data_IF_514020591354
#
_entry.id   IF_514020591354
#
_cell.length_a   1.000
_cell.length_b   1.000
_cell.length_c   1.000
_cell.angle_alpha   90.00
_cell.angle_beta   90.00
_cell.angle_gamma   90.00
#
_symmetry.space_group_name_H-M   'P 1'
#
loop_
_entity.id
_entity.type
_entity.pdbx_description
1 polymer ?
#
# COMPACT_ATOMS: atom_id res chain seq x y z
N UNK A 1 -24.00 -2.42 -9.29
CA UNK A 1 -23.27 -1.49 -8.08
C UNK A 1 -24.13 -0.54 -7.29
N UNK A 2 -24.97 0.28 -7.95
CA UNK A 2 -25.27 1.25 -7.82
C UNK A 2 -26.92 1.01 -7.04
N UNK A 3 -26.81 0.04 -7.25
CA UNK A 3 -28.52 -0.06 -6.44
C UNK A 3 -28.59 -0.36 -4.42
N UNK A 4 -29.09 0.55 -3.69
CA UNK A 4 -28.78 0.51 -2.46
C UNK A 4 -29.02 -0.92 -1.60
N UNK A 5 -29.96 -2.25 -2.39
CA UNK A 5 -30.39 -2.74 -1.74
C UNK A 5 -28.90 -3.88 -2.13
N UNK A 6 -28.20 -4.17 -2.89
CA UNK A 6 -27.19 -4.55 -3.33
C UNK A 6 -25.68 -4.08 -2.10
N UNK A 7 -25.99 -2.79 -1.86
CA UNK A 7 -24.73 -2.05 -1.02
C UNK A 7 -24.94 -2.54 0.22
N UNK A 8 -26.42 -3.09 0.92
CA UNK A 8 -26.25 -3.38 1.76
C UNK A 8 -25.95 -5.02 2.07
N UNK A 9 -25.57 -5.77 0.65
CA UNK A 9 -25.14 -7.16 0.99
C UNK A 9 -22.91 -6.83 1.42
N UNK A 10 -23.54 -7.99 2.12
CA UNK A 10 -22.36 -8.19 3.12
C UNK A 10 -21.38 -9.11 1.87
N UNK A 11 -20.84 -8.49 1.40
CA UNK A 11 -19.35 -9.10 0.27
C UNK A 11 -18.55 -8.20 0.17
N UNK A 12 -17.35 -8.99 1.29
CA UNK A 12 -16.31 -8.25 1.59
C UNK A 12 -15.36 -8.22 0.24
N UNK A 13 -15.28 -9.13 -0.44
CA UNK A 13 -14.77 -9.38 -1.84
C UNK A 13 -14.80 -8.14 -2.53
N UNK A 14 -16.21 -7.55 -2.62
CA UNK A 14 -15.96 -6.59 -3.81
C UNK A 14 -16.86 -5.50 -3.76
N UNK A 15 -17.29 -5.37 -2.49
CA UNK A 15 -18.63 -4.33 -2.15
C UNK A 15 -18.08 -3.45 -0.74
N UNK A 16 -17.13 -3.21 -1.01
CA UNK A 16 -16.65 -2.39 0.22
C UNK A 16 -16.82 -0.68 0.19
N UNK A 17 -17.81 0.15 0.36
CA UNK A 17 -17.81 1.19 0.22
C UNK A 17 -16.80 2.36 1.66
N UNK A 18 -16.16 3.08 0.76
CA UNK A 18 -15.49 3.87 1.51
C UNK A 18 -14.99 5.02 0.96
N UNK A 19 -13.97 6.16 1.05
CA UNK A 19 -13.05 6.93 0.49
C UNK A 19 -11.73 6.68 1.25
N UNK A 20 -11.01 7.47 0.47
CA UNK A 20 -9.48 7.22 0.26
C UNK A 20 -8.69 7.88 1.30
N UNK A 21 -9.22 8.90 1.99
CA UNK A 21 -8.86 9.16 3.45
C UNK A 21 -9.22 8.63 4.35
N UNK A 22 -10.47 7.64 4.24
CA UNK A 22 -10.76 6.67 5.59
C UNK A 22 -9.41 5.14 5.50
N UNK A 23 -9.58 5.01 4.27
CA UNK A 23 -8.82 3.61 3.92
C UNK A 23 -7.25 4.15 3.57
N UNK A 24 -6.49 5.15 3.91
CA UNK A 24 -5.71 5.93 4.08
C UNK A 24 -5.07 5.31 5.92
N UNK A 25 -5.97 6.56 6.21
CA UNK A 25 -5.89 6.72 7.72
C UNK A 25 -5.73 4.82 8.20
N UNK A 26 -6.91 4.17 8.08
CA UNK A 26 -6.53 2.71 8.46
C UNK A 26 -5.26 2.28 8.20
N UNK A 27 -5.00 1.99 7.19
CA UNK A 27 -3.68 1.65 6.54
C UNK A 27 -2.64 2.34 6.81
N UNK A 28 -2.37 3.68 7.17
CA UNK A 28 -1.61 3.96 8.02
C UNK A 28 -1.01 3.49 9.53
N UNK A 29 -2.25 3.30 10.25
CA UNK A 29 -1.98 2.43 11.52
C UNK A 29 -1.45 1.27 11.19
N UNK A 30 -1.39 0.39 10.18
CA UNK A 30 -0.83 -0.57 9.56
C UNK A 30 0.89 -0.61 9.59
N UNK A 31 0.61 0.63 8.37
CA UNK A 31 2.40 1.23 7.93
C UNK A 31 3.11 1.64 9.23
N UNK A 32 2.47 2.11 10.14
CA UNK A 32 2.85 2.29 11.53
C UNK A 32 3.36 1.42 12.99
N UNK A 33 3.19 0.12 12.72
CA UNK A 33 3.01 -1.08 13.80
C UNK A 33 2.10 -0.83 14.19
N UNK A 34 0.97 -0.04 14.44
CA UNK A 34 0.27 0.18 15.51
C UNK A 34 -0.95 -0.85 15.72
N UNK A 35 -1.53 -1.32 14.80
CA UNK A 35 -3.21 -1.79 14.56
C UNK A 35 -2.62 -3.86 14.61
N UNK A 36 -1.44 -3.96 14.06
CA UNK A 36 -1.27 -5.50 14.33
C UNK A 36 -0.46 -6.04 15.13
N UNK A 37 -0.30 -7.18 15.23
CA UNK A 37 0.79 -7.52 15.84
C UNK A 37 2.42 -8.08 15.49
N UNK A 38 3.31 -8.51 16.45
CA UNK A 38 4.90 -8.07 15.62
C UNK A 38 4.46 -9.82 14.58
N UNK A 39 4.19 -10.81 15.25
CA UNK A 39 3.53 -11.59 13.90
C UNK A 39 3.01 -11.45 13.05
N UNK A 40 2.07 -10.78 12.83
CA UNK A 40 1.93 -10.18 11.94
C UNK A 40 2.73 -9.41 10.81
N UNK A 41 3.37 -8.68 11.04
CA UNK A 41 4.44 -8.42 10.12
C UNK A 41 4.84 -9.26 9.67
N UNK A 42 5.87 -10.58 10.36
CA UNK A 42 6.24 -11.53 10.29
C UNK A 42 5.91 -12.45 9.22
N UNK A 43 4.48 -12.76 8.82
CA UNK A 43 4.18 -12.98 8.19
C UNK A 43 3.46 -12.26 6.72
N UNK A 44 3.60 -10.80 6.98
CA UNK A 44 3.47 -10.57 5.85
C UNK A 44 4.43 -9.59 4.98
N UNK A 45 5.80 -10.09 5.61
CA UNK A 45 7.17 -9.53 5.50
C UNK A 45 7.07 -9.30 3.69
N UNK A 46 7.45 -10.60 3.08
CA UNK A 46 7.43 -11.06 1.61
C UNK A 46 6.15 -11.49 1.35
N UNK A 47 5.85 -11.83 -0.24
CA UNK A 47 4.83 -12.15 -0.70
C UNK A 47 4.66 -14.13 -0.77
N UNK A 48 3.87 -14.73 -0.41
CA UNK A 48 3.87 -16.40 -0.44
C UNK A 48 4.16 -17.20 -2.09
N UNK A 49 3.42 -16.28 -2.87
CA UNK A 49 3.64 -16.51 -4.20
C UNK A 49 4.60 -14.70 -5.01
N UNK A 50 5.62 -15.53 -5.46
CA UNK A 50 6.55 -14.50 -6.01
C UNK A 50 6.46 -14.41 -7.85
N UNK A 51 6.02 -13.90 -8.02
CA UNK A 51 6.06 -13.50 -9.99
C UNK A 51 5.58 -14.84 -10.42
N UNK A 52 4.20 -15.60 -9.72
CA UNK A 52 3.59 -16.08 -10.18
C UNK A 52 2.90 -16.60 -11.39
N UNK A 53 2.52 -16.53 -12.26
CA UNK A 53 1.57 -16.55 -13.33
C UNK A 53 0.14 -16.81 -12.81
N UNK A 54 -0.70 -16.08 -13.01
CA UNK A 54 -2.44 -15.73 -12.67
C UNK A 54 -2.87 -15.97 -13.85
N UNK A 55 -3.61 -17.41 -14.21
CA UNK A 55 -4.22 -17.64 -15.20
C UNK A 55 -5.54 -17.03 -15.43
N UNK A 56 -6.26 -16.51 -14.05
CA UNK A 56 -7.58 -15.63 -13.91
C UNK A 56 -7.07 -14.16 -14.83
N UNK A 57 -6.07 -13.54 -14.12
CA UNK A 57 -5.44 -12.18 -14.62
C UNK A 57 -5.03 -12.37 -15.73
N UNK A 58 -3.95 -13.01 -16.43
CA UNK A 58 -3.77 -12.72 -17.21
C UNK A 58 -2.47 -12.56 -17.41
N UNK A 59 -1.30 -12.34 -16.27
CA UNK A 59 -0.17 -11.94 -15.77
C UNK A 59 0.67 -12.17 -14.76
N UNK A 60 1.35 -12.38 -14.38
CA UNK A 60 2.28 -12.65 -13.00
C UNK A 60 2.38 -11.42 -12.08
N UNK A 61 1.73 -12.12 -10.83
CA UNK A 61 1.68 -11.68 -9.42
C UNK A 61 2.69 -12.01 -8.67
N UNK A 62 2.56 -11.15 -7.12
CA UNK A 62 3.19 -11.25 -6.13
C UNK A 62 2.10 -11.12 -5.15
N UNK A 63 2.07 -12.64 -4.30
CA UNK A 63 0.56 -12.59 -3.57
C UNK A 63 0.59 -13.40 -2.10
N UNK A 64 0.10 -13.52 -1.24
CA UNK A 64 -0.08 -13.76 0.02
C UNK A 64 -0.97 -13.26 1.00
N UNK A 65 -1.63 -14.08 1.64
CA UNK A 65 -2.60 -13.47 3.12
C UNK A 65 -3.51 -12.77 2.84
N UNK A 66 -4.11 -13.03 1.52
CA UNK A 66 -4.97 -11.94 1.40
C UNK A 66 -4.84 -10.83 0.83
N UNK A 67 -3.48 -10.17 0.27
CA UNK A 67 -2.37 -8.77 -0.16
C UNK A 67 -2.21 -9.20 -1.44
N UNK A 68 -1.90 -8.21 -2.03
CA UNK A 68 -1.16 -8.17 -3.15
C UNK A 68 0.03 -7.45 -2.95
N UNK A 69 1.47 -7.54 -3.45
CA UNK A 69 2.70 -7.32 -3.28
C UNK A 69 3.12 -6.60 -4.23
N UNK A 70 3.99 -5.52 -4.54
CA UNK A 70 4.48 -4.71 -5.00
C UNK A 70 6.16 -4.23 -4.70
N UNK A 71 6.64 -4.19 -4.87
CA UNK A 71 8.23 -3.44 -4.50
C UNK A 71 7.73 -1.84 -4.83
N UNK A 72 8.02 -1.06 -4.09
CA UNK A 72 8.67 0.32 -3.92
C UNK A 72 9.23 0.73 -4.84
N UNK A 73 10.37 1.85 -4.94
CA UNK A 73 11.35 2.54 -5.59
C UNK A 73 12.59 2.07 -4.50
N UNK A 74 12.87 1.99 -3.86
CA UNK A 74 13.72 1.55 -3.14
C UNK A 74 14.03 -0.14 -3.26
N UNK A 75 13.19 -1.53 -3.92
CA UNK A 75 13.35 -2.40 -3.68
C UNK A 75 12.41 -3.06 -3.11
N UNK A 76 11.96 -2.46 -2.06
CA UNK A 76 11.29 -3.21 -0.60
C UNK A 76 9.97 -3.72 -1.27
N UNK A 77 9.37 -4.93 -0.57
CA UNK A 77 8.12 -4.66 -0.24
C UNK A 77 7.17 -3.88 0.15
N UNK A 78 5.95 -3.56 -0.61
CA UNK A 78 4.90 -2.96 0.13
C UNK A 78 3.31 -4.10 -0.07
N UNK A 79 2.61 -4.06 0.92
CA UNK A 79 1.56 -5.11 0.80
C UNK A 79 0.14 -3.85 0.81
N UNK A 80 -0.63 -4.69 -0.29
CA UNK A 80 -2.32 -3.40 -0.34
C UNK A 80 -3.17 -4.58 -1.11
N UNK A 81 -4.04 -3.96 -1.51
CA UNK A 81 -5.08 -4.39 -2.60
C UNK A 81 -5.46 -3.48 -3.95
N UNK A 82 -5.27 -3.78 -4.86
CA UNK A 82 -5.94 -3.19 -6.31
C UNK A 82 -7.44 -3.54 -6.38
N UNK A 83 -8.41 -2.74 -6.60
CA UNK A 83 -10.26 -2.99 -6.70
C UNK A 83 -10.18 -2.51 -8.72
N UNK A 84 -10.92 -3.40 -8.71
CA UNK A 84 -11.78 -3.06 -10.22
C UNK A 84 -12.21 -1.58 -10.32
N UNK A 85 -11.55 -1.34 -11.66
CA UNK A 85 -12.15 0.10 -11.35
C UNK A 85 -10.99 1.12 -11.27
N UNK A 86 -9.53 0.74 -10.60
CA UNK A 86 -8.62 1.16 -10.58
C UNK A 86 -8.61 2.33 -8.89
N UNK A 87 -9.38 1.71 -8.21
CA UNK A 87 -8.69 1.98 -7.15
C UNK A 87 -7.89 1.04 -6.46
N UNK A 88 -7.08 1.72 -5.58
CA UNK A 88 -6.20 1.10 -5.07
C UNK A 88 -5.39 1.44 -3.45
N UNK A 89 -4.87 0.55 -2.78
CA UNK A 89 -4.19 1.06 -1.28
C UNK A 89 -3.29 0.52 -1.29
N UNK A 90 -2.25 0.77 -0.59
CA UNK A 90 -0.96 0.14 -0.61
C UNK A 90 -0.10 0.72 0.94
N UNK A 91 0.54 0.01 1.52
CA UNK A 91 1.18 0.12 3.19
C UNK A 91 2.50 -0.54 2.90
N UNK A 92 3.39 0.59 3.14
CA UNK A 92 4.92 0.54 2.90
C UNK A 92 5.06 0.61 4.30
N UNK A 93 5.60 -0.21 5.20
CA UNK A 93 6.37 -0.26 6.87
C UNK A 93 7.20 0.20 6.70
N UNK A 94 8.05 0.32 5.30
CA UNK A 94 9.63 0.64 5.75
C UNK A 94 9.46 2.15 5.91
N UNK A 95 9.04 2.59 4.78
CA UNK A 95 8.73 4.11 5.24
C UNK A 95 7.48 4.72 6.10
N UNK A 96 6.82 3.57 6.76
CA UNK A 96 5.57 4.04 7.68
C UNK A 96 4.82 4.75 6.80
N UNK A 97 4.47 4.34 5.70
CA UNK A 97 3.69 5.38 4.42
C UNK A 97 2.54 3.99 4.14
N UNK A 98 1.09 5.04 4.24
CA UNK A 98 -0.09 4.00 3.56
C UNK A 98 -0.67 5.27 2.64
N UNK A 99 -1.29 4.75 1.48
CA UNK A 99 -2.13 5.67 0.51
C UNK A 99 -2.91 5.05 -0.14
N UNK A 100 -4.27 5.74 -0.94
CA UNK A 100 -5.30 5.06 -1.40
C UNK A 100 -5.57 6.11 -2.30
N UNK A 101 -5.87 5.59 -3.36
CA UNK A 101 -6.54 6.14 -4.51
C UNK A 101 -7.75 5.93 -4.52
N UNK A 102 -9.17 6.68 -4.43
CA UNK A 102 -10.67 5.93 -5.00
C UNK A 102 -11.25 6.83 -5.95
N UNK A 103 -11.45 6.58 -6.96
CA UNK A 103 -12.47 7.38 -7.99
C UNK A 103 -13.71 6.56 -8.57
N UNK A 104 -14.39 7.54 -9.09
CA UNK A 104 -15.78 7.06 -9.26
C UNK A 104 -15.76 6.40 -11.02
N UNK A 105 -14.54 6.77 -11.33
CA UNK A 105 -14.89 6.74 -12.94
C UNK A 105 -13.86 5.50 -13.06
N UNK A 106 -14.30 4.54 -13.87
CA UNK A 106 -13.59 3.57 -14.15
C UNK A 106 -12.50 3.45 -14.76
N UNK A 107 -11.48 2.93 -14.35
CA UNK A 107 -10.00 2.58 -15.53
C UNK A 107 -10.03 1.61 -16.04
N UNK A 108 -9.60 1.09 -17.09
CA UNK A 108 -9.31 0.41 -17.90
C UNK A 108 -8.17 -0.15 -17.59
N UNK A 109 -7.12 0.06 -17.07
CA UNK A 109 -5.88 -0.42 -16.21
C UNK A 109 -6.16 -1.14 -14.88
N UNK A 110 -5.24 -2.14 -14.64
CA UNK A 110 -5.48 -2.83 -13.24
C UNK A 110 -4.39 -2.28 -12.56
N UNK A 111 -4.69 -2.17 -10.87
CA UNK A 111 -3.39 -2.46 -10.31
C UNK A 111 -2.48 -1.19 -10.51
N UNK A 112 -1.16 -1.46 -10.19
CA UNK A 112 -0.40 -0.52 -10.24
C UNK A 112 -0.09 0.13 -11.88
N UNK A 113 -0.83 -0.49 -13.02
CA UNK A 113 -0.59 0.23 -13.75
C UNK A 113 -1.90 1.23 -14.61
N UNK A 114 -2.48 1.23 -13.38
CA UNK A 114 -3.81 2.76 -13.78
C UNK A 114 -2.70 3.93 -13.44
N UNK A 115 -3.05 5.08 -14.92
CA UNK A 115 -1.88 5.74 -14.91
C UNK A 115 -1.84 7.21 -13.88
N UNK A 116 -3.47 7.32 -13.13
CA UNK A 116 -3.03 8.19 -11.74
C UNK A 116 -2.79 7.66 -10.56
N UNK A 117 -2.89 6.35 -10.62
CA UNK A 117 -2.33 5.63 -9.06
C UNK A 117 -1.01 5.59 -9.48
N UNK A 118 -0.37 5.29 -10.49
CA UNK A 118 1.07 5.22 -10.82
C UNK A 118 1.98 6.53 -10.18
N UNK A 119 0.91 7.83 -11.11
CA UNK A 119 1.50 8.94 -10.57
C UNK A 119 1.58 9.83 -9.50
N UNK A 120 0.39 9.24 -8.58
CA UNK A 120 0.55 9.58 -7.55
C UNK A 120 1.63 8.87 -6.25
N UNK A 121 1.59 7.60 -6.45
CA UNK A 121 2.93 7.06 -5.70
C UNK A 121 4.06 7.69 -6.26
N UNK A 122 4.53 7.58 -7.66
CA UNK A 122 5.13 8.28 -7.45
C UNK A 122 6.13 9.87 -7.09
N UNK A 123 4.75 10.58 -7.26
CA UNK A 123 4.97 11.79 -6.41
C UNK A 123 4.80 11.72 -4.90
N UNK A 124 4.51 11.09 -4.52
CA UNK A 124 4.40 10.59 -2.95
C UNK A 124 5.96 10.13 -2.32
N UNK A 125 6.40 9.15 -3.43
CA UNK A 125 8.20 8.75 -3.12
C UNK A 125 9.11 9.79 -3.42
N UNK A 126 8.76 10.74 -4.22
CA UNK A 126 9.36 11.72 -4.44
C UNK A 126 9.65 13.28 -2.80
N UNK A 127 8.49 13.34 -2.15
CA UNK A 127 8.42 13.58 -1.41
C UNK A 127 8.43 13.47 -0.25
N UNK A 128 9.19 11.89 -0.10
CA UNK A 128 9.41 11.05 0.97
C UNK A 128 11.39 11.36 0.78
N UNK A 129 11.80 11.06 -0.50
CA UNK A 129 13.37 11.30 -0.58
C UNK A 129 13.69 13.18 -0.30
N UNK A 130 12.51 14.17 -0.76
CA UNK A 130 13.19 15.51 -0.63
C UNK A 130 12.99 15.50 1.29
N UNK A 131 12.04 14.69 1.48
CA UNK A 131 11.93 15.17 3.21
C UNK A 131 13.62 14.34 4.02
N UNK A 132 13.88 13.42 3.72
CA UNK A 132 14.86 12.35 3.67
C UNK A 132 16.09 13.65 3.51
N UNK A 133 15.69 13.85 2.38
CA UNK A 133 17.60 14.91 1.43
C UNK A 133 17.32 16.14 2.67
N UNK A 134 16.49 16.77 3.19
CA UNK A 134 16.32 17.86 3.87
C UNK A 134 16.60 17.53 5.27
N UNK A 135 16.10 16.59 5.62
CA UNK A 135 16.62 15.97 6.88
C UNK A 135 18.15 15.73 7.70
N UNK A 136 18.06 15.37 6.13
CA UNK A 136 19.98 14.59 6.28
C UNK A 136 20.50 16.09 6.45
N UNK A 137 20.76 17.10 5.09
CA UNK A 137 20.90 18.87 5.69
C UNK A 137 21.17 19.20 6.50
N UNK A 138 19.84 18.64 7.16
CA UNK A 138 20.01 19.58 8.54
C UNK A 138 20.42 18.73 10.01
N UNK A 139 20.61 17.84 10.11
CA UNK A 139 21.57 16.69 10.67
C UNK A 139 22.99 16.92 10.29
N UNK A 140 23.55 16.88 9.61
CA UNK A 140 24.56 16.81 9.05
C UNK A 140 25.53 15.17 9.02
N UNK A 141 26.50 15.22 8.22
CA UNK A 141 27.24 13.69 8.29
C UNK A 141 27.73 13.13 9.91
N UNK A 142 27.93 14.40 11.21
CA UNK A 142 27.97 13.66 11.88
C UNK A 142 26.70 13.36 13.25
N UNK A 143 25.62 13.04 13.16
CA UNK A 143 24.40 12.46 13.78
C UNK A 143 23.62 11.42 12.87
N UNK A 144 25.14 10.06 13.41
CA UNK A 144 24.16 9.00 13.10
C UNK A 144 22.66 9.38 13.66
N UNK A 145 21.77 9.31 13.24
CA UNK A 145 20.09 9.20 13.56
C UNK A 145 20.61 7.62 14.47
N UNK A 146 21.12 7.50 15.43
CA UNK A 146 20.50 6.51 16.50
C UNK A 146 19.10 6.36 16.86
N UNK A 147 18.57 5.83 15.68
CA UNK A 147 17.40 4.97 16.03
C UNK A 147 17.60 4.32 17.40
N UNK A 148 17.05 4.84 18.66
CA UNK A 148 16.79 4.23 19.70
C UNK A 148 16.37 3.07 19.70
N UNK A 149 16.63 2.08 19.84
CA UNK A 149 16.51 0.83 19.62
C UNK A 149 15.06 0.89 20.85
N UNK A 150 13.67 1.03 20.50
CA UNK A 150 12.75 1.04 21.56
C UNK A 150 12.82 -0.30 21.75
N UNK A 151 13.23 -0.82 22.45
CA UNK A 151 13.14 -1.91 23.19
C UNK A 151 12.06 -2.00 23.75
N UNK A 152 11.52 -3.52 23.44
CA UNK A 152 10.32 -4.48 24.71
C UNK A 152 8.94 -3.91 24.42
#
# INVERSE_FOLDING_TARGET
YNNPENQKMAMPSNMGIGNAQGLAQLHSLLAKKRLMSEEFYDMVEEPVLENEMDIINGYEENKGYGWQYTKNRWGEWCFGHSGHGGQNVKVDVSHKLAFAFVCNGLHIADADLVPTFARLQEKLYDCIEEIETFAWRISGPDRTIKTKGINS
#
